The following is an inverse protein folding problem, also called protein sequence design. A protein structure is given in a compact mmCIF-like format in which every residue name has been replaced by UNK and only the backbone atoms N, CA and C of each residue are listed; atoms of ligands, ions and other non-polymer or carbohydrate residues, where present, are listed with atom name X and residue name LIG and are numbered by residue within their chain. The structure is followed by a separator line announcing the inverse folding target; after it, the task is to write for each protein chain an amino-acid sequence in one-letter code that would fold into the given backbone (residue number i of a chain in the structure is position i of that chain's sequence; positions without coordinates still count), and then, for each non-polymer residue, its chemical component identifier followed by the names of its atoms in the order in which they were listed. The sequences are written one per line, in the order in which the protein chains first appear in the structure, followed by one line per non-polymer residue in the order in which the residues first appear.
data_IF_512439406148
#
_entry.id   IF_512439406148
#
_cell.length_a   1.000
_cell.length_b   1.000
_cell.length_c   1.000
_cell.angle_alpha   90.00
_cell.angle_beta   90.00
_cell.angle_gamma   90.00
#
_symmetry.space_group_name_H-M   'P 1'
#
loop_
_entity.id
_entity.type
_entity.pdbx_description
1 polymer ?
#
# COMPACT_ATOMS: atom_id res chain seq x y z
N UNK A 1 -3.31 7.30 11.12
CA UNK A 1 -2.43 8.69 11.12
C UNK A 1 -3.79 9.40 10.93
N UNK A 2 -4.60 10.07 11.89
CA UNK A 2 -5.55 11.02 11.29
C UNK A 2 -4.30 12.10 10.55
N UNK A 3 -4.44 12.84 9.58
CA UNK A 3 -4.12 14.19 9.23
C UNK A 3 -4.78 15.56 9.78
N UNK A 4 -3.66 16.31 10.42
CA UNK A 4 -4.83 17.55 10.82
C UNK A 4 -5.26 17.93 9.69
N UNK A 5 -6.48 18.24 9.98
CA UNK A 5 -7.49 18.74 9.16
C UNK A 5 -7.41 20.20 8.03
N UNK A 6 -6.26 20.82 7.97
CA UNK A 6 -5.58 21.71 7.36
C UNK A 6 -4.15 21.73 7.14
N UNK A 7 -3.76 20.69 6.64
CA UNK A 7 -2.60 20.54 5.60
C UNK A 7 -2.16 21.67 4.67
N UNK A 8 -1.36 22.64 4.57
CA UNK A 8 -0.59 23.03 3.66
C UNK A 8 -0.49 22.14 2.33
N UNK A 9 -0.95 22.79 0.95
CA UNK A 9 -0.88 21.88 -0.38
C UNK A 9 0.78 21.40 -0.34
N UNK A 10 1.28 22.42 -0.47
CA UNK A 10 2.53 21.92 -0.22
C UNK A 10 2.95 20.89 0.56
N UNK A 11 2.69 20.65 2.27
CA UNK A 11 3.13 19.51 2.29
C UNK A 11 2.43 18.19 2.38
N UNK A 12 0.85 18.32 1.99
CA UNK A 12 0.15 17.41 0.91
C UNK A 12 0.94 16.83 -0.19
N UNK A 13 1.64 17.41 -0.81
CA UNK A 13 2.39 17.08 -2.13
C UNK A 13 3.28 16.11 -1.56
N UNK A 14 3.94 16.84 -0.94
CA UNK A 14 5.47 15.97 -0.32
C UNK A 14 5.09 14.25 0.30
N UNK A 15 4.05 14.65 1.16
CA UNK A 15 3.79 13.27 2.79
C UNK A 15 2.10 12.51 2.28
N UNK A 16 1.26 13.73 1.35
CA UNK A 16 -0.02 13.01 1.67
C UNK A 16 0.42 11.57 1.16
N UNK A 17 -0.47 10.59 1.72
CA UNK A 17 -0.45 9.42 1.20
C UNK A 17 0.53 8.19 1.39
N UNK A 18 1.39 8.69 2.32
CA UNK A 18 3.05 7.78 2.78
C UNK A 18 3.04 7.87 3.54
N UNK A 19 3.40 6.77 4.13
CA UNK A 19 4.48 6.24 5.88
C UNK A 19 5.64 5.96 5.34
N UNK A 20 6.67 5.86 6.46
CA UNK A 20 7.96 5.26 6.08
C UNK A 20 7.64 3.43 5.90
N UNK A 21 8.20 3.19 5.25
CA UNK A 21 8.39 1.43 4.80
C UNK A 21 8.50 1.06 6.53
N UNK A 22 7.45 0.10 6.80
CA UNK A 22 7.55 -0.33 8.13
C UNK A 22 8.45 -1.61 8.16
N UNK A 23 9.26 -2.23 7.33
CA UNK A 23 10.03 -3.40 7.39
C UNK A 23 11.56 -2.20 7.30
N UNK A 24 11.76 -1.36 6.92
CA UNK A 24 13.09 -0.91 6.93
C UNK A 24 13.32 0.43 7.38
N UNK A 25 12.14 1.15 7.71
CA UNK A 25 12.19 2.46 8.35
C UNK A 25 12.34 3.34 6.85
N UNK A 26 12.29 2.87 5.60
CA UNK A 26 12.48 4.00 4.49
C UNK A 26 11.92 5.05 4.42
N UNK A 27 12.37 6.51 4.15
CA UNK A 27 11.68 7.52 4.23
C UNK A 27 10.04 7.68 2.85
N UNK A 28 11.80 6.63 1.63
CA UNK A 28 11.40 7.18 0.77
C UNK A 28 10.38 5.71 0.19
N UNK A 29 9.57 5.57 -0.44
CA UNK A 29 8.37 4.83 -0.87
C UNK A 29 8.84 3.53 -1.67
N UNK A 30 9.48 2.12 -1.33
CA UNK A 30 9.94 1.65 -2.19
C UNK A 30 9.13 1.00 -3.28
N UNK A 31 10.10 0.71 -4.45
CA UNK A 31 9.38 0.70 -5.69
C UNK A 31 9.22 -1.14 -5.76
N UNK A 32 7.97 -1.40 -5.63
CA UNK A 32 7.41 -2.55 -5.83
C UNK A 32 7.38 -3.12 -7.33
N UNK A 33 8.59 -3.17 -8.00
CA UNK A 33 8.87 -3.81 -9.60
C UNK A 33 8.67 -5.38 -9.37
N UNK A 34 7.16 -5.89 -9.26
CA UNK A 34 6.92 -7.26 -9.55
C UNK A 34 5.41 -6.92 -10.14
N UNK A 35 5.52 -8.57 -10.87
CA UNK A 35 3.75 -8.57 -11.22
C UNK A 35 2.72 -9.47 -10.53
N UNK A 36 3.34 -9.80 -9.62
CA UNK A 36 2.44 -10.84 -8.65
C UNK A 36 2.39 -10.73 -6.92
N UNK A 37 1.90 -10.92 -5.84
CA UNK A 37 2.39 -11.05 -4.87
C UNK A 37 1.64 -12.61 -4.22
N UNK A 38 2.59 -12.97 -3.01
CA UNK A 38 2.28 -14.19 -2.49
C UNK A 38 1.24 -13.80 -1.29
N UNK A 39 0.34 -15.28 -1.34
CA UNK A 39 -0.68 -16.06 -0.37
C UNK A 39 -0.05 -16.40 1.09
N UNK A 40 -0.68 -15.49 2.03
CA UNK A 40 -0.44 -16.59 3.29
C UNK A 40 -1.20 -17.91 3.37
N UNK A 41 -2.04 -18.51 2.59
CA UNK A 41 -2.52 -19.53 2.49
C UNK A 41 -3.77 -19.21 1.48
N UNK A 42 -4.36 -20.99 0.68
CA UNK A 42 -5.78 -20.43 0.42
C UNK A 42 -6.45 -19.83 0.45
N UNK A 43 -7.15 -19.49 2.09
CA UNK A 43 -8.28 -18.71 2.45
C UNK A 43 -8.23 -17.30 2.24
N UNK A 44 -6.85 -16.84 2.73
CA UNK A 44 -6.09 -15.55 2.54
C UNK A 44 -6.95 -14.99 0.89
N UNK A 45 -6.23 -15.95 0.05
CA UNK A 45 -6.51 -16.14 -1.85
C UNK A 45 -7.97 -15.45 -1.79
N UNK A 46 -8.59 -16.37 -1.04
CA UNK A 46 -10.40 -16.93 -1.56
C UNK A 46 -10.63 -15.23 -1.05
N UNK A 47 -10.59 -14.53 0.06
CA UNK A 47 -10.59 -13.07 0.54
C UNK A 47 -10.27 -12.33 0.27
N UNK A 48 -9.46 -12.32 -0.73
CA UNK A 48 -9.37 -11.45 -1.21
C UNK A 48 -9.69 -11.14 -2.89
N UNK A 49 -9.86 -12.35 -3.43
CA UNK A 49 -10.76 -12.41 -4.62
C UNK A 49 -11.84 -11.98 -4.42
N UNK A 50 -13.03 -12.74 -3.28
CA UNK A 50 -14.20 -12.59 -3.02
C UNK A 50 -14.13 -10.54 -2.16
N UNK A 51 -13.54 -9.80 -2.23
CA UNK A 51 -13.37 -8.19 -1.62
C UNK A 51 -13.61 -8.41 0.29
N UNK A 52 -13.28 -9.74 0.65
CA UNK A 52 -13.53 -9.56 2.36
C UNK A 52 -12.19 -9.50 3.09
N UNK A 53 -11.20 -8.88 2.36
CA UNK A 53 -9.92 -8.71 3.12
C UNK A 53 -9.23 -7.65 2.06
N UNK A 54 -8.54 -6.76 2.43
CA UNK A 54 -7.72 -5.85 1.33
C UNK A 54 -6.48 -6.33 1.53
N UNK A 55 -5.77 -6.25 -0.02
CA UNK A 55 -4.73 -6.76 -0.13
C UNK A 55 -4.31 -6.93 -2.02
N UNK A 56 -2.88 -7.26 -1.98
CA UNK A 56 -2.16 -7.02 -3.33
C UNK A 56 -2.32 -8.70 -3.81
N UNK A 57 -2.96 -8.65 -5.17
CA UNK A 57 -3.48 -9.98 -5.76
C UNK A 57 -2.28 -9.79 -7.12
N UNK A 58 -2.05 -8.97 -7.86
CA UNK A 58 -1.80 -8.46 -8.79
C UNK A 58 -1.15 -7.19 -9.57
N UNK A 59 -0.30 -7.25 -10.22
CA UNK A 59 -0.01 -5.60 -10.42
C UNK A 59 -1.37 -4.87 -11.28
N UNK A 60 -1.39 -5.58 -12.34
CA UNK A 60 -2.42 -5.14 -13.16
C UNK A 60 -3.52 -4.32 -12.18
N UNK A 61 -4.12 -5.03 -11.62
CA UNK A 61 -5.15 -4.57 -10.43
C UNK A 61 -4.70 -3.53 -9.44
N UNK A 62 -3.85 -3.86 -8.72
CA UNK A 62 -3.25 -2.93 -7.42
C UNK A 62 -1.76 -3.08 -7.21
N UNK A 63 -0.35 -1.82 -7.09
CA UNK A 63 0.46 -1.94 -6.76
C UNK A 63 0.72 -1.15 -5.68
N UNK A 64 1.59 -1.14 -4.56
CA UNK A 64 1.74 -0.47 -3.66
C UNK A 64 2.61 0.90 -3.71
N UNK A 65 3.06 0.95 -4.64
CA UNK A 65 3.48 2.15 -5.03
C UNK A 65 2.62 3.25 -5.77
#
# INVERSE_FOLDING_TARGET
MTLPENLRLASLAVHGGQEPDPTTGSRAVPIYQTTSYNFRDSEHAANLFGLKEFGNIYTRIMNPT
#
